data_IF_931953419505
#
_entry.id   IF_931953419505
#
_cell.length_a   1.000
_cell.length_b   1.000
_cell.length_c   1.000
_cell.angle_alpha   90.00
_cell.angle_beta   90.00
_cell.angle_gamma   90.00
#
_symmetry.space_group_name_H-M   'P 1'
#
loop_
_entity.id
_entity.type
_entity.pdbx_description
1 polymer ?
#
# COMPACT_ATOMS: atom_id res chain seq x y z
N UNK A 1 23.54 60.00 19.99
CA UNK A 1 21.98 59.34 20.15
C UNK A 1 21.66 58.95 19.21
N UNK A 2 20.96 60.16 18.37
CA UNK A 2 20.31 60.23 17.17
C UNK A 2 20.47 59.11 16.07
N UNK A 3 21.83 58.57 16.00
CA UNK A 3 22.58 58.08 15.03
C UNK A 3 22.68 56.04 15.41
N UNK A 4 22.59 56.21 16.88
CA UNK A 4 22.25 54.89 17.49
C UNK A 4 21.13 54.44 17.11
N UNK A 5 20.28 55.08 17.33
CA UNK A 5 18.67 54.58 17.02
C UNK A 5 17.99 54.22 15.68
N UNK A 6 18.60 55.35 14.81
CA UNK A 6 18.59 54.82 13.20
C UNK A 6 19.02 53.78 12.52
N UNK A 7 20.29 53.12 13.36
CA UNK A 7 21.06 52.00 13.05
C UNK A 7 20.73 50.69 13.43
N UNK A 8 19.90 50.88 14.95
CA UNK A 8 19.39 49.81 15.58
C UNK A 8 17.81 49.24 14.70
N UNK A 9 17.03 50.66 14.59
CA UNK A 9 16.44 50.47 13.70
C UNK A 9 16.16 50.19 12.38
N UNK A 10 16.89 50.36 12.07
CA UNK A 10 17.62 49.81 10.20
C UNK A 10 17.77 48.27 10.34
N UNK A 11 18.61 47.81 10.84
CA UNK A 11 19.31 46.53 11.66
C UNK A 11 18.22 45.56 11.91
N UNK A 12 16.80 45.96 12.82
CA UNK A 12 15.81 45.54 13.16
C UNK A 12 15.13 45.17 11.99
N UNK A 13 14.82 46.05 10.92
CA UNK A 13 13.88 45.99 10.03
C UNK A 13 14.42 45.31 8.68
N UNK A 14 15.93 45.39 8.63
CA UNK A 14 16.37 44.35 7.46
C UNK A 14 16.13 42.89 8.42
N UNK A 15 17.01 42.62 9.58
CA UNK A 15 16.21 41.19 10.44
C UNK A 15 14.45 40.65 10.22
N UNK A 16 13.65 41.44 10.09
CA UNK A 16 11.76 41.50 10.45
C UNK A 16 11.73 40.97 9.01
N UNK A 17 12.46 41.94 7.48
CA UNK A 17 12.36 41.49 6.10
C UNK A 17 13.02 40.44 5.79
N UNK A 18 14.29 39.90 5.83
CA UNK A 18 14.75 38.69 6.03
C UNK A 18 13.87 37.08 6.29
N UNK A 19 13.30 37.41 7.87
CA UNK A 19 12.58 36.51 7.99
C UNK A 19 11.33 36.07 7.45
N UNK A 20 10.89 37.52 7.22
CA UNK A 20 9.46 37.31 5.97
C UNK A 20 9.56 36.88 4.81
N UNK A 21 10.63 37.63 4.37
CA UNK A 21 11.18 36.54 2.98
C UNK A 21 11.28 34.74 3.10
N UNK A 22 12.24 34.16 3.96
CA UNK A 22 12.57 33.17 4.17
C UNK A 22 10.86 32.21 4.42
N UNK A 23 10.19 33.05 5.15
CA UNK A 23 8.73 32.18 5.76
C UNK A 23 7.89 32.25 4.84
N UNK A 24 8.05 33.30 4.02
CA UNK A 24 7.00 32.83 2.45
C UNK A 24 7.89 31.97 0.77
N UNK A 25 8.91 31.91 1.70
CA UNK A 25 9.74 30.56 1.03
C UNK A 25 9.57 29.36 1.32
N UNK A 26 9.02 29.10 2.60
CA UNK A 26 9.34 28.18 3.05
C UNK A 26 7.54 27.78 2.83
N UNK A 27 6.57 28.78 3.07
CA UNK A 27 5.29 28.40 3.08
C UNK A 27 5.13 28.05 1.67
N UNK A 28 5.94 28.87 0.43
CA UNK A 28 5.49 28.31 -0.96
C UNK A 28 6.04 27.19 -1.38
N UNK A 29 7.06 26.58 -0.52
CA UNK A 29 7.64 25.11 -0.65
C UNK A 29 6.90 23.89 -0.08
N UNK A 30 6.10 24.37 1.08
CA UNK A 30 5.15 23.62 1.52
C UNK A 30 3.93 23.51 0.73
N UNK A 31 3.58 24.12 0.23
CA UNK A 31 2.70 24.55 -0.72
C UNK A 31 2.75 24.01 -1.68
N UNK A 32 3.62 23.80 -3.20
CA UNK A 32 4.07 23.08 -3.94
C UNK A 32 4.49 21.62 -3.63
N UNK A 33 4.84 21.42 -2.87
CA UNK A 33 4.87 20.10 -2.53
C UNK A 33 3.63 19.26 -2.25
N UNK A 34 3.15 19.84 -1.42
CA UNK A 34 1.21 19.69 -0.99
C UNK A 34 0.73 19.34 -2.20
N UNK A 35 0.54 20.09 -2.91
CA UNK A 35 0.47 20.49 -4.92
C UNK A 35 0.76 19.32 -5.21
N UNK A 36 2.23 18.91 -5.57
CA UNK A 36 2.19 17.81 -5.75
C UNK A 36 2.30 16.15 -5.93
N UNK A 37 2.18 15.82 -4.41
CA UNK A 37 1.53 14.44 -3.79
C UNK A 37 0.49 14.44 -3.69
N UNK A 38 -0.48 15.47 -3.83
CA UNK A 38 -1.99 15.31 -3.22
C UNK A 38 -2.55 15.19 -5.33
N UNK A 39 -2.06 15.59 -5.79
CA UNK A 39 -2.73 15.23 -7.34
C UNK A 39 -2.12 13.85 -7.70
N UNK A 40 -2.86 12.96 -7.71
CA UNK A 40 -2.91 11.62 -8.55
C UNK A 40 -3.33 12.17 -9.80
N UNK A 41 -3.02 11.55 -10.92
CA UNK A 41 -3.85 11.85 -12.11
C UNK A 41 -5.19 11.36 -12.12
N UNK A 42 -5.65 12.18 -12.94
CA UNK A 42 -7.39 11.28 -12.94
C UNK A 42 -7.21 10.50 -13.96
N UNK A 43 -6.98 9.47 -13.58
CA UNK A 43 -6.89 7.99 -14.26
C UNK A 43 -7.82 7.63 -15.02
N UNK A 44 -8.73 8.46 -16.50
CA UNK A 44 -9.93 7.98 -16.71
C UNK A 44 -9.50 6.67 -17.62
N UNK A 45 -9.92 5.39 -17.37
CA UNK A 45 -9.64 4.19 -18.16
C UNK A 45 -10.49 4.60 -19.50
N UNK A 46 -9.96 3.36 -20.84
CA UNK A 46 -10.33 3.36 -21.98
C UNK A 46 -11.31 2.54 -21.60
N UNK A 47 -12.34 2.28 -22.58
CA UNK A 47 -12.96 0.89 -22.53
C UNK A 47 -11.90 -0.39 -22.86
N UNK A 48 -12.75 -1.39 -22.50
CA UNK A 48 -12.10 -2.55 -22.53
C UNK A 48 -10.64 -2.72 -21.32
N UNK A 49 -10.43 -1.69 -20.41
CA UNK A 49 -9.32 -1.80 -19.57
C UNK A 49 -9.17 -2.99 -19.04
N UNK A 50 -7.35 -3.79 -18.75
CA UNK A 50 -7.41 -4.99 -17.80
C UNK A 50 -7.08 -3.99 -16.83
N UNK A 51 -7.26 -4.34 -15.27
CA UNK A 51 -7.24 -3.52 -13.96
C UNK A 51 -6.38 -4.40 -13.71
N UNK A 52 -4.89 -4.08 -13.58
CA UNK A 52 -3.68 -4.73 -12.82
C UNK A 52 -3.74 -4.34 -11.78
N UNK A 53 -3.67 -5.61 -10.58
CA UNK A 53 -3.15 -6.09 -9.55
C UNK A 53 -1.40 -6.63 -8.73
N UNK A 54 -0.88 -5.48 -8.61
CA UNK A 54 0.73 -6.34 -8.38
C UNK A 54 0.53 -6.54 -6.78
N UNK A 55 0.68 -7.76 -6.37
CA UNK A 55 0.68 -8.11 -4.91
C UNK A 55 2.21 -9.02 -4.56
N UNK A 56 2.74 -8.03 -4.10
CA UNK A 56 4.39 -7.53 -3.74
C UNK A 56 3.92 -6.78 -2.54
N UNK A 57 5.13 -7.61 -1.25
CA UNK A 57 5.62 -6.47 -0.24
C UNK A 57 4.66 -6.95 0.95
N UNK A 58 4.13 -6.50 1.60
CA UNK A 58 2.91 -6.46 3.38
C UNK A 58 2.39 -6.25 3.33
N UNK A 59 0.74 -6.98 3.29
CA UNK A 59 -0.61 -6.16 3.58
C UNK A 59 -0.57 -5.94 4.82
N UNK A 60 -0.91 -4.61 4.75
CA UNK A 60 -1.53 -3.63 6.74
C UNK A 60 -3.01 -3.41 6.05
N UNK A 61 -3.74 -3.79 7.30
CA UNK A 61 -5.18 -2.88 7.02
C UNK A 61 -5.67 -1.95 6.53
N UNK A 62 -4.77 -0.98 7.11
CA UNK A 62 -4.63 0.44 7.00
C UNK A 62 -3.41 0.92 7.03
N UNK A 63 -2.32 1.08 6.09
CA UNK A 63 -1.17 1.28 6.70
C UNK A 63 -0.96 2.76 6.80
N UNK A 64 -0.90 3.81 8.13
CA UNK A 64 -0.29 4.78 8.77
C UNK A 64 0.89 4.89 7.51
N UNK A 65 0.01 6.21 6.65
CA UNK A 65 1.43 7.32 6.19
C UNK A 65 2.34 7.77 7.27
N UNK A 66 3.41 7.50 6.68
CA UNK A 66 4.60 8.22 7.79
C UNK A 66 5.13 9.05 7.09
N UNK A 67 4.86 10.46 7.70
CA UNK A 67 5.46 11.35 6.25
C UNK A 67 6.96 11.33 6.80
N UNK A 68 7.34 10.48 6.93
CA UNK A 68 8.82 10.15 7.57
C UNK A 68 9.51 9.72 6.83
N UNK A 69 8.78 8.24 6.52
CA UNK A 69 9.14 7.38 5.59
C UNK A 69 9.53 7.76 3.97
N UNK A 70 8.49 8.78 3.25
CA UNK A 70 8.47 9.31 2.52
C UNK A 70 9.92 10.63 2.77
N UNK A 71 9.72 10.86 3.23
CA UNK A 71 11.49 11.63 3.42
C UNK A 71 12.64 10.96 3.48
N UNK A 72 12.56 9.39 3.90
CA UNK A 72 13.92 8.98 4.61
C UNK A 72 13.50 8.05 2.78
N UNK A 73 13.08 8.21 1.79
CA UNK A 73 13.02 7.31 1.17
C UNK A 73 13.31 5.94 0.94
N UNK A 74 12.11 5.45 2.34
CA UNK A 74 11.90 4.14 2.59
C UNK A 74 10.51 4.15 2.06
N UNK A 75 10.49 3.82 0.69
CA UNK A 75 9.13 2.97 0.07
C UNK A 75 9.02 1.53 0.99
N UNK A 76 8.88 1.29 1.77
CA UNK A 76 8.11 -0.11 1.94
C UNK A 76 7.04 -0.34 0.96
N UNK A 77 7.37 -1.32 0.55
CA UNK A 77 6.17 -2.17 -0.34
C UNK A 77 4.73 -2.46 0.66
N UNK A 78 4.31 -1.59 0.75
CA UNK A 78 3.39 -1.91 2.16
C UNK A 78 1.52 -1.40 0.82
N UNK A 79 0.83 -2.35 1.26
CA UNK A 79 -0.46 -2.46 0.41
C UNK A 79 -1.26 -2.06 1.39
N UNK A 80 -2.32 -1.45 1.05
CA UNK A 80 -3.62 -1.20 1.94
C UNK A 80 -4.63 -2.26 1.24
N UNK A 81 -5.10 -2.99 2.44
CA UNK A 81 -5.82 -3.86 2.24
C UNK A 81 -7.67 -3.03 1.75
N UNK A 82 -7.53 -2.02 2.71
CA UNK A 82 -8.83 -1.26 2.93
C UNK A 82 -9.09 -0.32 1.38
N UNK A 83 -7.74 0.23 0.77
CA UNK A 83 -7.86 0.76 -0.58
C UNK A 83 -7.97 -0.40 -1.20
N UNK A 84 -7.25 -1.52 -1.41
CA UNK A 84 -7.44 -3.00 -2.54
C UNK A 84 -8.97 -3.51 -2.32
N UNK A 85 -9.53 -3.51 -1.38
CA UNK A 85 -10.81 -3.85 -1.41
C UNK A 85 -12.13 -2.83 -2.30
N UNK A 86 -11.86 -2.00 -1.86
CA UNK A 86 -12.23 -0.78 -2.07
C UNK A 86 -11.90 -0.40 -3.97
N UNK A 87 -10.46 -0.60 -4.50
CA UNK A 87 -10.58 -0.34 -5.77
C UNK A 87 -11.11 -1.65 -6.61
N UNK A 88 -11.02 -2.25 -5.99
CA UNK A 88 -12.03 -4.01 -6.52
C UNK A 88 -13.23 -3.67 -6.67
N UNK A 89 -14.10 -2.97 -5.69
CA UNK A 89 -15.01 -2.46 -5.70
C UNK A 89 -15.42 -1.73 -6.62
N UNK A 90 -14.84 -0.99 -6.94
CA UNK A 90 -14.78 0.64 -7.90
C UNK A 90 -14.93 -0.33 -9.34
N UNK A 91 -14.07 -1.14 -9.62
CA UNK A 91 -13.83 -2.25 -10.76
C UNK A 91 -14.66 -2.97 -11.09
N UNK A 92 -15.36 -3.21 -10.13
CA UNK A 92 -16.30 -3.91 -10.52
C UNK A 92 -17.99 -3.22 -10.93
N UNK A 93 -17.93 -2.24 -10.51
CA UNK A 93 -18.84 -0.74 -10.84
C UNK A 93 -18.55 -0.25 -12.33
N UNK A 94 -17.34 -0.37 -12.58
CA UNK A 94 -16.87 0.46 -13.75
C UNK A 94 -17.11 -0.29 -14.96
N UNK A 95 -17.90 -0.08 -15.89
CA UNK A 95 -18.18 -0.88 -17.51
C UNK A 95 -16.81 -0.84 -18.15
N UNK A 96 -15.76 0.49 -18.15
CA UNK A 96 -14.88 0.47 -19.05
C UNK A 96 -13.56 -0.60 -18.56
N UNK A 97 -14.03 -1.34 -17.23
CA UNK A 97 -13.05 -2.53 -17.03
C UNK A 97 -13.55 -3.75 -16.73
N UNK A 98 -12.77 -4.68 -18.22
CA UNK A 98 -13.08 -6.01 -19.01
C UNK A 98 -12.94 -6.92 -17.98
N UNK A 99 -11.53 -7.04 -16.95
CA UNK A 99 -11.52 -7.99 -16.00
C UNK A 99 -9.95 -7.30 -15.32
N UNK A 100 -9.46 -7.98 -14.12
CA UNK A 100 -8.66 -8.14 -13.60
C UNK A 100 -7.51 -8.77 -13.72
N UNK A 101 -6.37 -8.27 -13.69
CA UNK A 101 -4.88 -9.43 -13.83
C UNK A 101 -4.01 -9.31 -12.86
N UNK A 102 -3.76 -10.25 -11.96
CA UNK A 102 -3.16 -10.55 -11.04
C UNK A 102 -1.78 -10.67 -11.05
N UNK A 103 -0.88 -9.98 -10.72
CA UNK A 103 0.25 -10.59 -10.62
C UNK A 103 0.38 -10.66 -9.67
N UNK A 104 0.77 -12.06 -9.65
CA UNK A 104 1.87 -12.53 -7.46
C UNK A 104 2.78 -12.54 -7.57
N UNK A 105 3.46 -11.37 -6.46
CA UNK A 105 4.80 -11.65 -5.93
C UNK A 105 5.23 -12.92 -5.11
N UNK A 106 5.82 -11.38 -4.16
CA UNK A 106 5.96 -12.25 -2.60
C UNK A 106 5.44 -11.41 -1.17
N UNK A 107 3.69 -11.66 -1.16
CA UNK A 107 2.82 -11.24 -0.22
C UNK A 107 3.34 -11.18 1.08
N UNK A 108 3.47 -11.16 1.78
CA UNK A 108 3.55 -11.14 3.37
C UNK A 108 1.96 -10.15 3.72
N UNK A 109 0.82 -11.50 4.53
CA UNK A 109 -0.32 -11.51 4.96
C UNK A 109 -0.95 -12.14 5.74
N UNK A 110 -1.86 -11.79 6.97
CA UNK A 110 -2.65 -12.81 7.66
C UNK A 110 -3.17 -13.44 6.56
N UNK A 111 -4.19 -14.69 6.54
CA UNK A 111 -5.02 -15.91 6.10
C UNK A 111 -6.37 -14.92 5.89
N UNK A 112 -6.83 -14.17 7.19
CA UNK A 112 -7.81 -13.50 7.65
C UNK A 112 -8.16 -11.98 5.98
N UNK A 113 -6.80 -11.52 5.99
CA UNK A 113 -6.75 -10.58 4.57
C UNK A 113 -6.94 -11.11 3.10
N UNK A 114 -5.93 -12.57 3.35
CA UNK A 114 -5.98 -12.83 1.85
C UNK A 114 -7.86 -13.26 1.63
N UNK A 115 -8.12 -14.08 2.81
CA UNK A 115 -9.69 -14.28 2.54
C UNK A 115 -10.67 -13.29 2.21
N UNK A 116 -10.06 -12.16 2.33
CA UNK A 116 -11.11 -10.89 2.81
C UNK A 116 -11.29 -10.14 1.37
N UNK A 117 -10.04 -10.20 0.54
CA UNK A 117 -9.49 -10.26 -0.59
C UNK A 117 -10.15 -10.88 -1.84
N UNK A 118 -9.85 -12.67 -1.51
CA UNK A 118 -10.23 -13.22 -2.54
C UNK A 118 -12.01 -13.41 -1.89
N UNK A 119 -12.75 -13.21 -1.28
CA UNK A 119 -14.39 -12.99 -1.41
C UNK A 119 -14.65 -11.86 -2.48
N UNK A 120 -13.87 -10.49 -1.90
CA UNK A 120 -13.57 -9.40 -3.22
C UNK A 120 -14.32 -9.90 -4.54
N UNK A 121 -12.70 -10.28 -5.13
CA UNK A 121 -12.49 -11.11 -6.21
C UNK A 121 -14.10 -12.19 -7.04
N UNK A 122 -14.23 -13.25 -5.93
CA UNK A 122 -15.41 -13.75 -6.15
C UNK A 122 -16.70 -12.74 -6.49
N UNK A 123 -16.87 -11.81 -5.78
CA UNK A 123 -17.47 -10.28 -5.83
C UNK A 123 -18.02 -9.88 -6.97
N UNK A 124 -16.73 -9.59 -7.13
CA UNK A 124 -16.32 -8.82 -8.92
C UNK A 124 -16.50 -10.01 -10.19
N UNK A 125 -16.69 -11.09 -9.79
CA UNK A 125 -16.52 -12.67 -10.81
C UNK A 125 -18.38 -12.49 -11.01
N UNK A 126 -19.01 -11.70 -10.13
CA UNK A 126 -20.64 -11.94 -10.14
C UNK A 126 -20.97 -10.67 -11.06
N UNK A 127 -19.87 -9.70 -11.78
CA UNK A 127 -20.36 -8.97 -12.74
C UNK A 127 -20.15 -9.17 -14.33
N UNK A 128 -19.56 -10.56 -14.35
CA UNK A 128 -19.51 -11.48 -15.33
C UNK A 128 -18.14 -11.04 -16.41
N UNK A 129 -17.25 -10.46 -15.27
CA UNK A 129 -15.57 -9.64 -15.74
C UNK A 129 -15.04 -10.90 -15.62
N UNK A 130 -13.68 -10.85 -15.99
CA UNK A 130 -12.79 -12.07 -16.05
C UNK A 130 -11.55 -11.66 -14.96
N UNK A 131 -11.27 -12.73 -14.23
CA UNK A 131 -9.95 -12.61 -13.48
C UNK A 131 -9.12 -13.79 -14.08
N UNK A 132 -7.56 -12.86 -14.06
CA UNK A 132 -6.57 -13.89 -14.63
C UNK A 132 -5.35 -13.37 -13.11
N UNK A 133 -5.08 -14.66 -13.06
CA UNK A 133 -3.65 -14.64 -12.00
C UNK A 133 -2.20 -15.41 -12.73
N UNK A 134 -1.26 -14.43 -12.18
CA UNK A 134 -0.02 -15.42 -12.68
C UNK A 134 1.11 -14.77 -11.90
N UNK A 135 1.98 -15.99 -11.70
CA UNK A 135 3.31 -15.75 -10.71
C UNK A 135 4.60 -16.65 -11.06
N UNK A 136 5.57 -16.10 -10.94
CA UNK A 136 6.79 -16.46 -11.12
C UNK A 136 7.16 -17.62 -9.96
N UNK A 137 6.46 -17.30 -8.66
CA UNK A 137 6.51 -18.57 -7.58
C UNK A 137 5.31 -18.70 -6.80
N UNK A 138 4.42 -19.51 -6.44
CA UNK A 138 3.26 -19.44 -5.65
C UNK A 138 3.84 -19.77 -4.32
N UNK A 139 3.27 -18.93 -3.16
CA UNK A 139 3.12 -19.44 -1.78
C UNK A 139 2.08 -19.93 -1.31
N UNK A 140 1.67 -20.85 -0.90
CA UNK A 140 0.64 -21.24 -0.22
C UNK A 140 -0.38 -20.69 -0.55
N UNK A 141 -0.42 -19.20 0.46
CA UNK A 141 -1.08 -18.43 0.69
C UNK A 141 -2.06 -17.61 -0.61
N UNK A 142 -0.18 -17.17 -1.38
CA UNK A 142 -1.02 -16.27 -2.61
C UNK A 142 -1.50 -17.27 -3.92
N UNK A 143 -1.72 -18.54 -3.74
CA UNK A 143 -2.15 -19.77 -4.51
C UNK A 143 -3.58 -19.98 -4.03
N UNK A 144 -3.94 -19.84 -2.93
CA UNK A 144 -5.00 -19.71 -2.34
C UNK A 144 -5.92 -18.58 -2.67
N UNK A 145 -5.08 -17.47 -2.62
CA UNK A 145 -5.91 -16.53 -3.24
C UNK A 145 -6.01 -16.46 -4.85
N UNK A 146 -5.53 -16.71 -5.59
CA UNK A 146 -5.18 -16.64 -6.73
C UNK A 146 -6.11 -18.00 -7.57
N UNK A 147 -6.98 -18.65 -6.77
CA UNK A 147 -7.08 -19.63 -6.90
C UNK A 147 -8.83 -19.54 -7.60
N UNK A 148 -9.12 -18.08 -6.98
CA UNK A 148 -10.74 -17.96 -7.67
C UNK A 148 -10.42 -17.49 -8.97
N UNK A 149 -9.03 -17.01 -9.55
CA UNK A 149 -9.58 -17.00 -10.79
C UNK A 149 -9.73 -18.00 -12.23
N UNK A 150 -10.21 -17.08 -13.18
CA UNK A 150 -10.55 -17.79 -14.24
C UNK A 150 -9.87 -19.15 -14.91
N UNK A 151 -8.31 -18.28 -15.14
CA UNK A 151 -7.25 -18.82 -15.37
C UNK A 151 -6.07 -18.34 -14.59
N UNK A 152 -5.39 -19.27 -13.98
CA UNK A 152 -3.58 -19.12 -12.98
C UNK A 152 -2.80 -19.85 -13.98
N UNK A 153 -1.62 -18.82 -14.46
CA UNK A 153 -0.65 -19.53 -14.91
C UNK A 153 0.56 -19.00 -13.85
N UNK A 154 1.55 -20.45 -13.65
CA UNK A 154 2.59 -19.87 -13.57
C UNK A 154 3.74 -20.23 -14.74
N UNK A 155 4.66 -19.28 -13.70
CA UNK A 155 6.19 -19.35 -14.66
C UNK A 155 6.23 -20.89 -14.75
N UNK A 156 6.83 -21.69 -16.26
CA UNK A 156 7.40 -23.08 -16.17
C UNK A 156 8.16 -23.46 -15.19
N UNK A 157 9.35 -22.41 -15.14
CA UNK A 157 10.31 -22.74 -14.26
C UNK A 157 10.17 -22.10 -12.89
N UNK A 158 8.78 -21.78 -12.64
CA UNK A 158 8.22 -21.48 -11.24
C UNK A 158 8.06 -22.48 -10.24
N UNK A 159 7.86 -22.33 -8.65
CA UNK A 159 7.68 -23.11 -7.92
C UNK A 159 6.37 -23.01 -6.69
N UNK A 160 6.03 -23.84 -6.74
CA UNK A 160 4.03 -23.69 -6.32
C UNK A 160 4.46 -24.38 -5.10
N UNK A 161 4.47 -23.84 -3.98
CA UNK A 161 4.72 -24.31 -2.51
C UNK A 161 3.12 -25.10 -1.70
N UNK A 162 2.75 -25.89 -1.67
CA UNK A 162 1.59 -26.50 -0.97
C UNK A 162 1.80 -26.98 0.32
N UNK A 163 2.44 -26.53 1.42
CA UNK A 163 3.20 -27.38 2.67
C UNK A 163 1.96 -27.75 3.64
N UNK A 164 0.63 -27.10 3.58
CA UNK A 164 -0.05 -27.16 4.56
C UNK A 164 -0.03 -26.63 5.76
N UNK A 165 -1.04 -26.68 6.70
CA UNK A 165 -0.84 -25.97 7.88
C UNK A 165 -0.44 -27.08 9.11
N UNK A 166 0.48 -26.81 9.87
CA UNK A 166 0.74 -27.17 11.23
C UNK A 166 0.50 -26.27 12.17
N UNK A 167 -0.28 -26.38 13.48
CA UNK A 167 0.09 -26.21 14.80
C UNK A 167 0.73 -26.71 15.58
N UNK A 168 1.61 -25.87 16.35
CA UNK A 168 2.20 -26.93 17.52
C UNK A 168 2.55 -25.80 18.91
N UNK A 169 1.27 -26.29 19.80
CA UNK A 169 1.71 -25.98 20.88
C UNK A 169 2.76 -26.07 22.49
N UNK A 170 3.05 -25.44 22.43
CA UNK A 170 3.91 -26.08 23.66
C UNK A 170 3.16 -25.95 25.30
N UNK A 171 3.33 -27.13 26.12
CA UNK A 171 2.90 -26.57 27.47
C UNK A 171 4.04 -26.46 28.56
N UNK A 172 4.09 -25.86 29.03
CA UNK A 172 4.85 -25.20 30.51
C UNK A 172 4.88 -26.13 31.35
N UNK A 173 3.79 -26.54 31.84
CA UNK A 173 2.71 -26.73 32.82
C UNK A 173 3.86 -27.52 33.64
N UNK A 174 4.61 -28.71 33.24
CA UNK A 174 5.02 -29.54 33.89
C UNK A 174 6.65 -29.26 34.22
N UNK A 175 7.02 -28.28 33.42
CA UNK A 175 8.72 -27.19 33.81
C UNK A 175 7.71 -26.61 34.79
N UNK A 176 6.68 -25.83 35.30
CA UNK A 176 6.33 -24.58 36.49
C UNK A 176 5.97 -25.46 37.47
N UNK A 177 5.40 -27.13 37.65
CA UNK A 177 5.40 -27.73 38.89
C UNK A 177 6.62 -27.76 39.28
N UNK A 178 7.76 -28.16 38.02
CA UNK A 178 8.94 -28.84 38.58
C UNK A 178 9.61 -27.88 39.65
N UNK A 179 10.04 -26.23 39.26
CA UNK A 179 10.21 -25.42 39.17
C UNK A 179 9.67 -24.60 40.83
N UNK A 180 8.46 -25.20 41.32
CA UNK A 180 7.20 -24.81 42.47
C UNK A 180 6.89 -23.09 42.22
N UNK A 181 6.15 -22.95 40.61
CA UNK A 181 5.70 -21.98 39.94
C UNK A 181 4.60 -22.14 39.91
#
# INVERSE_FOLDING_TARGET
MKQFFKMMFASTLGVMLAMGIILTVLISMTIGYIATVGSTPDYTPKSNTVFKIKLDGTLADNPAENPFSALMGDKENMLSLKDLLETIRIAKQNDKIAGIYIESGLLSSGSASLEAIRRSLIDFKESGKFVVAYADNFTQGNYFLCSVADKVFLNPQGILELTGLASQTLFYKGLMDKVGI
#
